data_IF_513457457682
#
_entry.id   IF_513457457682
#
_cell.length_a   1.000
_cell.length_b   1.000
_cell.length_c   1.000
_cell.angle_alpha   90.00
_cell.angle_beta   90.00
_cell.angle_gamma   90.00
#
_symmetry.space_group_name_H-M   'P 1'
#
loop_
_entity.id
_entity.type
_entity.pdbx_description
1 polymer ?
#
# COMPACT_ATOMS: atom_id res chain seq x y z
N UNK A 1 -16.33 31.51 -8.84
CA UNK A 1 -15.38 31.67 -9.96
C UNK A 1 -14.73 32.11 -9.21
N UNK A 2 -13.36 31.66 -9.19
CA UNK A 2 -12.06 32.13 -8.51
C UNK A 2 -10.91 32.32 -9.84
N UNK A 3 -9.62 33.20 -9.63
CA UNK A 3 -8.72 33.94 -10.86
C UNK A 3 -7.32 33.95 -9.75
N UNK A 4 -6.82 33.82 -10.86
CA UNK A 4 -4.75 34.47 -10.26
C UNK A 4 -4.18 34.60 -11.45
N UNK A 5 -3.18 35.27 -11.52
CA UNK A 5 -2.23 35.55 -12.52
C UNK A 5 -0.76 35.01 -12.13
N UNK A 6 -0.92 33.75 -12.90
CA UNK A 6 0.37 33.03 -12.57
C UNK A 6 1.78 33.71 -13.26
N UNK A 7 2.92 33.56 -12.36
CA UNK A 7 4.44 34.34 -12.17
C UNK A 7 4.99 33.49 -12.88
N UNK A 8 6.47 33.68 -13.57
CA UNK A 8 7.67 32.80 -13.84
C UNK A 8 7.97 32.06 -12.16
N UNK A 9 8.26 30.93 -12.33
CA UNK A 9 7.98 30.23 -11.12
C UNK A 9 7.14 30.06 -10.31
N UNK A 10 6.34 30.08 -10.52
CA UNK A 10 5.02 29.73 -10.21
C UNK A 10 3.93 28.44 -10.41
N UNK A 11 3.84 27.73 -9.75
CA UNK A 11 2.70 26.29 -10.04
C UNK A 11 1.02 26.91 -9.82
N UNK A 12 1.01 26.36 -11.08
CA UNK A 12 -0.58 26.00 -10.89
C UNK A 12 -1.45 24.87 -10.60
N UNK A 13 -2.34 24.33 -9.92
CA UNK A 13 -2.77 22.96 -9.68
C UNK A 13 -4.32 23.02 -9.98
N UNK A 14 -4.83 22.12 -10.93
CA UNK A 14 -5.42 22.27 -11.83
C UNK A 14 -6.38 20.74 -10.80
N UNK A 15 -7.70 20.65 -10.00
CA UNK A 15 -7.92 19.56 -9.45
C UNK A 15 -9.03 18.60 -10.15
N UNK A 16 -9.26 17.37 -9.77
CA UNK A 16 -10.25 16.51 -10.53
C UNK A 16 -11.19 17.36 -11.03
N UNK A 17 -11.81 17.39 -11.93
CA UNK A 17 -13.18 18.30 -12.52
C UNK A 17 -13.06 19.64 -11.98
N UNK A 18 -12.15 19.77 -11.80
CA UNK A 18 -12.36 21.57 -12.34
C UNK A 18 -11.87 21.96 -13.77
N UNK A 19 -13.09 22.54 -14.12
CA UNK A 19 -13.16 23.29 -15.27
C UNK A 19 -12.23 24.78 -14.91
N UNK A 20 -11.66 25.07 -16.26
CA UNK A 20 -10.87 25.99 -16.20
C UNK A 20 -10.54 26.83 -17.44
N UNK A 21 -10.06 27.77 -17.40
CA UNK A 21 -9.72 28.64 -18.73
C UNK A 21 -8.99 29.79 -18.36
N UNK A 22 -7.95 30.69 -19.44
CA UNK A 22 -7.17 31.48 -19.12
C UNK A 22 -6.50 31.86 -20.75
N UNK A 23 -6.14 33.22 -20.42
CA UNK A 23 -5.05 34.00 -21.42
C UNK A 23 -4.06 34.32 -20.90
N UNK A 24 -2.38 34.51 -21.67
CA UNK A 24 -1.57 34.71 -21.31
C UNK A 24 -1.81 36.70 -21.24
N UNK A 25 -0.72 37.07 -20.35
CA UNK A 25 -0.56 38.67 -20.49
C UNK A 25 0.31 38.90 -21.54
N UNK A 26 1.08 38.29 -22.15
CA UNK A 26 2.39 38.52 -23.03
C UNK A 26 3.02 37.07 -23.57
N UNK A 27 4.25 37.34 -24.23
CA UNK A 27 4.94 36.40 -24.14
C UNK A 27 5.56 35.62 -23.28
N UNK A 28 5.23 34.51 -23.16
CA UNK A 28 5.60 33.77 -22.17
C UNK A 28 5.77 31.99 -22.42
N UNK A 29 6.47 30.91 -21.65
CA UNK A 29 6.39 29.54 -22.29
C UNK A 29 6.28 28.59 -20.34
N UNK A 30 5.18 28.27 -20.95
CA UNK A 30 4.71 27.06 -19.99
C UNK A 30 4.81 25.64 -20.22
N UNK A 31 4.50 24.80 -19.26
CA UNK A 31 4.93 23.31 -19.22
C UNK A 31 3.98 22.88 -18.47
N UNK A 32 2.96 21.73 -19.16
CA UNK A 32 1.66 20.97 -17.98
C UNK A 32 2.05 19.40 -18.36
N UNK A 33 1.21 18.98 -17.03
CA UNK A 33 1.43 17.48 -17.11
C UNK A 33 0.29 17.36 -16.34
N UNK A 34 -0.51 15.85 -16.63
CA UNK A 34 -1.39 15.96 -15.94
C UNK A 34 -0.95 14.59 -15.17
N UNK A 35 -1.68 14.16 -13.77
CA UNK A 35 -1.12 12.71 -12.78
C UNK A 35 -2.23 12.45 -11.71
N UNK A 36 -2.27 11.73 -10.99
CA UNK A 36 -3.33 11.31 -10.62
C UNK A 36 -2.75 10.88 -9.19
N UNK A 37 -3.76 10.81 -8.23
CA UNK A 37 -3.51 10.18 -6.36
C UNK A 37 -4.23 9.14 -5.98
N UNK A 38 -4.34 8.88 -4.60
CA UNK A 38 -5.16 8.21 -4.27
C UNK A 38 -6.50 8.32 -4.67
N UNK A 39 -6.48 9.31 -3.85
CA UNK A 39 -8.23 10.59 -3.86
C UNK A 39 -8.56 10.65 -5.14
N UNK A 40 -8.09 10.26 -6.12
CA UNK A 40 -8.54 10.55 -7.46
C UNK A 40 -9.02 9.26 -8.05
N UNK A 41 -8.89 7.83 -7.77
CA UNK A 41 -9.37 6.88 -7.93
C UNK A 41 -10.86 6.39 -8.20
N UNK A 42 -11.44 7.10 -7.31
CA UNK A 42 -13.32 7.44 -6.93
C UNK A 42 -13.87 8.60 -8.14
N UNK A 43 -12.99 9.47 -8.75
CA UNK A 43 -13.76 10.30 -9.30
C UNK A 43 -12.74 9.49 -10.76
N UNK A 44 -12.03 9.14 -10.77
CA UNK A 44 -11.44 8.07 -11.90
C UNK A 44 -12.91 7.29 -12.44
N UNK A 45 -13.12 6.71 -11.27
CA UNK A 45 -14.41 4.99 -11.55
C UNK A 45 -15.46 6.19 -12.25
N UNK A 46 -16.17 7.10 -11.59
CA UNK A 46 -17.23 8.22 -11.64
C UNK A 46 -16.95 8.97 -13.27
N UNK A 47 -16.01 9.42 -13.74
CA UNK A 47 -15.84 9.73 -15.15
C UNK A 47 -16.16 8.36 -15.72
N UNK A 48 -15.65 7.37 -15.58
CA UNK A 48 -15.82 6.43 -16.75
C UNK A 48 -17.31 6.14 -16.86
N UNK A 49 -17.64 5.93 -15.73
CA UNK A 49 -19.18 5.56 -15.70
C UNK A 49 -20.14 7.12 -16.54
N UNK A 50 -19.36 8.15 -16.77
CA UNK A 50 -19.90 9.10 -17.38
C UNK A 50 -19.61 8.89 -18.52
N UNK A 51 -18.69 8.89 -19.12
CA UNK A 51 -17.76 8.47 -20.57
C UNK A 51 -18.90 7.20 -21.11
N UNK A 52 -19.44 6.09 -20.89
CA UNK A 52 -19.94 5.42 -20.81
C UNK A 52 -21.28 5.74 -21.53
N UNK A 53 -21.62 6.59 -20.77
CA UNK A 53 -23.29 7.37 -21.01
C UNK A 53 -23.20 8.26 -22.28
N UNK A 54 -21.92 9.10 -22.02
CA UNK A 54 -21.28 9.99 -23.52
C UNK A 54 -21.21 9.19 -24.87
N UNK A 55 -20.93 8.38 -24.34
CA UNK A 55 -20.45 7.22 -25.93
C UNK A 55 -19.14 7.70 -25.98
N UNK A 56 -18.10 8.14 -25.71
CA UNK A 56 -16.96 8.70 -25.05
C UNK A 56 -15.94 7.60 -25.35
N UNK A 57 -14.84 7.73 -25.71
CA UNK A 57 -13.88 7.02 -26.26
C UNK A 57 -12.79 7.12 -24.50
N UNK A 58 -12.36 6.03 -24.48
CA UNK A 58 -11.28 6.38 -23.14
C UNK A 58 -9.86 5.99 -23.40
N UNK A 59 -9.49 6.88 -22.37
CA UNK A 59 -7.73 6.95 -22.78
C UNK A 59 -7.24 5.63 -22.33
N UNK A 60 -7.32 5.12 -21.65
CA UNK A 60 -6.78 3.77 -20.72
C UNK A 60 -8.10 3.01 -20.34
N UNK A 61 -8.17 2.14 -20.01
CA UNK A 61 -8.74 1.19 -18.55
C UNK A 61 -8.82 1.72 -17.48
N UNK A 62 -9.77 2.20 -16.40
CA UNK A 62 -9.65 1.87 -14.99
C UNK A 62 -9.39 0.94 -14.21
N UNK A 63 -9.77 0.20 -14.83
CA UNK A 63 -10.48 -1.33 -14.13
C UNK A 63 -8.60 -1.85 -14.29
N UNK A 64 -8.51 -1.58 -15.51
CA UNK A 64 -7.07 -2.54 -16.08
C UNK A 64 -5.99 -2.13 -14.58
N UNK A 65 -6.19 -0.21 -14.48
CA UNK A 65 -5.10 0.17 -13.71
C UNK A 65 -5.26 -0.14 -12.27
N UNK A 66 -6.51 -0.37 -11.63
CA UNK A 66 -6.90 -0.70 -10.65
C UNK A 66 -6.83 -2.47 -10.44
N UNK A 67 -6.79 -3.26 -10.93
CA UNK A 67 -5.95 -4.53 -11.07
C UNK A 67 -4.77 -4.87 -11.46
N UNK A 68 -3.66 -3.80 -12.27
CA UNK A 68 -2.43 -3.67 -11.69
C UNK A 68 -2.06 -3.37 -10.51
N UNK A 69 -2.11 -2.16 -9.91
CA UNK A 69 -2.19 -1.99 -8.65
C UNK A 69 -2.32 -2.82 -7.72
N UNK A 70 -3.42 -3.52 -7.69
CA UNK A 70 -3.81 -4.62 -6.80
C UNK A 70 -2.66 -5.60 -6.86
N UNK A 71 -2.56 -6.19 -8.53
CA UNK A 71 -1.55 -7.23 -8.36
C UNK A 71 -0.50 -7.18 -7.83
N UNK A 72 0.09 -5.62 -7.75
CA UNK A 72 1.61 -5.44 -7.37
C UNK A 72 1.27 -4.66 -5.57
N UNK A 73 0.52 -5.12 -5.00
CA UNK A 73 -0.18 -4.47 -3.35
C UNK A 73 0.49 -4.31 -2.14
N UNK A 74 2.19 -4.80 -2.40
CA UNK A 74 3.20 -4.67 -1.31
C UNK A 74 3.94 -3.79 -2.23
N UNK A 75 4.41 -3.11 -3.32
CA UNK A 75 4.40 -2.01 -3.77
C UNK A 75 3.94 -0.80 -3.35
N UNK A 76 2.87 -1.39 -3.08
CA UNK A 76 1.83 0.09 -3.44
C UNK A 76 2.20 0.85 -1.86
N UNK A 77 2.23 2.42 -1.45
CA UNK A 77 1.83 2.97 -0.16
C UNK A 77 0.79 2.70 0.45
N UNK A 78 0.46 3.14 1.84
CA UNK A 78 -0.49 2.40 2.45
C UNK A 78 -1.98 2.97 2.10
N UNK A 79 -1.99 4.64 2.12
CA UNK A 79 -2.73 5.17 1.53
C UNK A 79 -3.50 4.70 -0.32
N UNK A 80 -2.98 4.52 -0.98
CA UNK A 80 -3.34 4.14 -2.12
C UNK A 80 -3.64 2.70 -2.25
N UNK A 81 -3.12 1.81 -1.19
CA UNK A 81 -3.44 -0.02 -0.71
C UNK A 81 -4.88 0.20 -0.94
N UNK A 82 -5.10 1.21 0.95
CA UNK A 82 -6.55 1.62 1.10
C UNK A 82 -7.73 2.07 0.08
N UNK A 83 -7.30 2.81 -0.56
CA UNK A 83 -8.11 4.04 -2.09
C UNK A 83 -8.51 2.59 -3.09
N UNK A 84 -7.18 1.67 -3.76
CA UNK A 84 -7.40 0.77 -4.17
C UNK A 84 -8.35 -0.03 -3.82
N UNK A 85 -7.92 -0.91 -2.26
CA UNK A 85 -8.73 -1.96 -1.71
C UNK A 85 -10.40 -1.15 -1.75
N UNK A 86 -10.87 -0.61 -1.49
CA UNK A 86 -11.75 0.34 -1.88
C UNK A 86 -12.59 0.35 -3.02
N UNK A 87 -11.91 0.84 -4.32
CA UNK A 87 -12.31 0.84 -5.54
C UNK A 87 -12.65 -0.47 -6.05
N UNK A 88 -11.31 -1.51 -5.65
CA UNK A 88 -11.26 -2.66 -6.29
C UNK A 88 -13.03 -3.39 -5.95
N UNK A 89 -12.94 -3.15 -4.62
CA UNK A 89 -14.55 -4.34 -3.72
C UNK A 89 -15.57 -3.88 -4.34
N UNK A 90 -15.33 -2.36 -4.43
CA UNK A 90 -17.36 -1.85 -5.57
C UNK A 90 -17.16 -2.49 -6.94
N UNK A 91 -15.69 -2.69 -7.34
CA UNK A 91 -15.71 -2.92 -8.69
C UNK A 91 -16.30 -4.70 -8.92
N UNK A 92 -15.52 -5.44 -8.10
CA UNK A 92 -15.83 -6.88 -7.63
C UNK A 92 -17.15 -6.96 -7.33
N UNK A 93 -17.88 -6.06 -6.61
CA UNK A 93 -19.45 -6.38 -6.77
C UNK A 93 -19.86 -6.57 -7.98
N UNK A 94 -19.85 -5.46 -8.37
CA UNK A 94 -20.04 -4.88 -9.40
C UNK A 94 -19.88 -5.99 -10.90
N UNK A 95 -18.95 -6.50 -10.96
CA UNK A 95 -18.80 -7.31 -11.95
C UNK A 95 -19.53 -8.61 -11.84
N UNK A 96 -19.21 -9.02 -10.40
CA UNK A 96 -20.47 -10.36 -9.74
C UNK A 96 -21.66 -10.21 -10.52
N UNK A 97 -22.24 -8.73 -9.77
CA UNK A 97 -23.97 -8.94 -10.40
C UNK A 97 -23.73 -8.67 -12.22
N UNK A 98 -23.12 -8.11 -12.49
CA UNK A 98 -23.16 -8.40 -14.31
C UNK A 98 -23.17 -9.52 -14.98
N UNK A 99 -22.37 -10.28 -14.60
CA UNK A 99 -22.05 -11.73 -14.65
C UNK A 99 -22.76 -12.58 -14.67
N UNK A 100 -23.51 -12.30 -13.36
CA UNK A 100 -24.66 -13.34 -12.87
C UNK A 100 -26.02 -13.05 -13.97
N UNK A 101 -26.44 -11.30 -14.56
CA UNK A 101 -27.22 -11.28 -14.99
C UNK A 101 -27.31 -11.86 -16.51
N UNK A 102 -25.78 -11.99 -16.39
CA UNK A 102 -25.38 -12.77 -17.74
C UNK A 102 -25.44 -14.48 -18.08
N UNK A 103 -25.37 -15.31 -16.76
CA UNK A 103 -26.05 -16.08 -16.75
C UNK A 103 -27.52 -16.50 -16.60
N UNK A 104 -28.03 -15.00 -15.98
CA UNK A 104 -29.57 -15.32 -16.01
C UNK A 104 -30.16 -15.37 -17.23
N UNK A 105 -29.28 -14.79 -18.42
CA UNK A 105 -29.80 -14.29 -19.89
C UNK A 105 -29.55 -16.03 -20.54
N UNK A 106 -28.71 -17.21 -19.98
CA UNK A 106 -28.80 -18.29 -20.36
C UNK A 106 -27.72 -18.19 -21.73
N UNK A 107 -26.37 -17.23 -21.32
CA UNK A 107 -25.15 -17.57 -21.69
C UNK A 107 -24.20 -18.36 -20.87
N UNK A 108 -23.76 -19.23 -21.01
CA UNK A 108 -23.65 -20.37 -20.32
C UNK A 108 -21.68 -20.24 -21.04
N UNK A 109 -21.46 -20.39 -22.27
CA UNK A 109 -20.18 -20.52 -22.65
C UNK A 109 -18.71 -19.26 -22.38
N UNK A 110 -17.55 -19.57 -22.12
CA UNK A 110 -16.91 -18.53 -21.32
C UNK A 110 -15.41 -18.82 -21.79
N UNK A 111 -14.42 -17.70 -22.12
CA UNK A 111 -13.17 -17.60 -22.25
C UNK A 111 -12.49 -17.00 -21.71
N UNK A 112 -11.47 -16.95 -21.37
CA UNK A 112 -10.15 -16.48 -20.77
C UNK A 112 -9.46 -15.50 -21.67
N UNK A 113 -9.34 -13.68 -21.66
CA UNK A 113 -8.96 -13.39 -22.81
C UNK A 113 -7.72 -12.13 -21.69
N UNK A 114 -6.45 -11.72 -22.21
CA UNK A 114 -5.70 -11.13 -21.49
C UNK A 114 -5.67 -9.70 -22.30
N UNK A 115 -6.67 -8.85 -22.28
CA UNK A 115 -7.31 -7.83 -22.68
C UNK A 115 -6.20 -6.22 -22.46
N UNK A 116 -5.28 -6.72 -21.97
CA UNK A 116 -4.18 -5.52 -21.50
C UNK A 116 -3.64 -6.15 -22.94
N UNK A 117 -3.11 -7.03 -23.37
CA UNK A 117 -2.22 -7.61 -24.90
C UNK A 117 -3.00 -7.30 -26.03
N UNK A 118 -4.31 -6.71 -26.07
CA UNK A 118 -4.89 -6.61 -27.51
C UNK A 118 -5.03 -5.03 -27.42
N UNK A 119 -5.20 -4.21 -28.54
CA UNK A 119 -5.14 -2.71 -29.29
C UNK A 119 -6.41 -2.22 -28.41
N UNK A 120 -6.35 -0.87 -27.97
CA UNK A 120 -6.97 -0.19 -27.41
C UNK A 120 -8.85 -0.25 -28.41
N UNK A 121 -8.36 -0.48 -29.56
CA UNK A 121 -9.38 -0.56 -30.60
C UNK A 121 -10.44 -1.77 -30.45
N UNK A 122 -9.32 -2.98 -30.79
CA UNK A 122 -10.14 -4.12 -30.69
C UNK A 122 -10.71 -4.81 -29.28
N UNK A 123 -10.42 -3.93 -28.00
CA UNK A 123 -11.25 -3.86 -26.46
C UNK A 123 -12.39 -2.98 -26.33
N UNK A 124 -12.92 -2.05 -27.39
CA UNK A 124 -13.60 -1.03 -27.10
C UNK A 124 -15.17 -1.61 -27.33
N UNK A 125 -16.13 -1.14 -26.31
CA UNK A 125 -17.31 -1.83 -26.55
C UNK A 125 -18.29 -0.90 -27.85
N UNK A 126 -18.52 -1.55 -28.83
CA UNK A 126 -19.53 -1.17 -29.72
C UNK A 126 -20.58 0.01 -29.58
N UNK A 127 -20.85 -0.48 -28.61
CA UNK A 127 -22.33 1.02 -27.82
C UNK A 127 -21.85 2.14 -27.25
N UNK A 128 -20.94 1.84 -26.03
CA UNK A 128 -20.89 2.83 -25.01
C UNK A 128 -19.17 3.43 -25.96
N UNK A 129 -18.66 3.05 -26.37
CA UNK A 129 -16.64 3.03 -26.94
C UNK A 129 -16.20 3.23 -25.20
N UNK A 130 -16.56 2.63 -23.93
CA UNK A 130 -15.69 1.68 -23.29
C UNK A 130 -14.47 0.67 -23.21
N UNK A 131 -13.44 1.22 -23.12
CA UNK A 131 -11.91 -0.22 -22.94
C UNK A 131 -12.50 -1.10 -21.97
N UNK A 132 -12.97 -2.51 -22.65
CA UNK A 132 -13.18 -3.33 -21.45
C UNK A 132 -11.46 -3.94 -21.26
N UNK A 133 -11.51 -4.34 -20.04
CA UNK A 133 -10.41 -5.31 -19.29
C UNK A 133 -11.35 -6.79 -18.21
N UNK A 134 -12.26 -6.21 -17.00
CA UNK A 134 -12.88 -7.28 -16.19
C UNK A 134 -12.65 -8.71 -17.28
N UNK A 135 -14.07 -8.35 -18.38
CA UNK A 135 -15.23 -8.65 -19.10
C UNK A 135 -15.60 -7.95 -19.92
N UNK A 136 -16.13 -8.72 -21.46
CA UNK A 136 -16.96 -8.35 -22.20
C UNK A 136 -17.38 -9.22 -22.97
N UNK A 137 -18.82 -9.31 -23.49
CA UNK A 137 -19.59 -10.57 -24.31
C UNK A 137 -19.46 -10.32 -26.14
N UNK A 138 -19.06 -11.37 -26.47
CA UNK A 138 -18.82 -11.65 -27.55
C UNK A 138 -19.77 -12.92 -28.31
N UNK A 139 -19.44 -12.89 -29.86
CA UNK A 139 -20.15 -13.99 -30.55
C UNK A 139 -19.40 -14.66 -31.49
N UNK A 140 -19.89 -15.81 -31.70
CA UNK A 140 -19.02 -16.88 -32.63
C UNK A 140 -19.18 -16.34 -33.90
N UNK A 141 -20.50 -15.65 -34.20
CA UNK A 141 -21.08 -15.83 -35.96
C UNK A 141 -20.44 -14.23 -36.01
N UNK A 142 -19.98 -13.31 -34.94
CA UNK A 142 -19.79 -11.85 -35.28
C UNK A 142 -18.60 -11.46 -34.30
N UNK A 143 -17.53 -11.97 -34.94
CA UNK A 143 -16.30 -11.76 -34.31
C UNK A 143 -15.63 -10.66 -34.12
N UNK A 144 -16.15 -10.12 -34.89
CA UNK A 144 -15.29 -8.16 -35.03
C UNK A 144 -16.36 -7.31 -33.84
N UNK A 145 -17.58 -7.67 -33.49
CA UNK A 145 -18.05 -7.47 -32.32
C UNK A 145 -18.16 -7.77 -31.03
N UNK A 146 -17.71 -6.92 -30.00
CA UNK A 146 -17.79 -6.69 -28.95
C UNK A 146 -18.47 -5.57 -27.81
N UNK A 147 -19.15 -5.86 -26.56
CA UNK A 147 -19.68 -5.13 -25.80
C UNK A 147 -19.26 -5.11 -24.43
N UNK A 148 -19.32 -4.38 -23.40
CA UNK A 148 -19.39 -4.34 -21.87
C UNK A 148 -20.38 -5.11 -21.66
N UNK A 149 -20.49 -5.74 -20.07
CA UNK A 149 -21.62 -6.26 -19.70
C UNK A 149 -23.06 -5.21 -19.00
N UNK A 150 -22.42 -4.10 -19.50
CA UNK A 150 -23.98 -3.21 -19.51
C UNK A 150 -24.50 -2.75 -20.13
N UNK A 151 -23.89 -3.66 -22.03
CA UNK A 151 -24.60 -3.59 -23.47
C UNK A 151 -25.06 -4.25 -23.71
N UNK A 152 -25.61 -6.03 -22.83
CA UNK A 152 -25.32 -7.18 -23.47
C UNK A 152 -26.70 -7.70 -24.36
N UNK A 153 -27.65 -6.47 -24.41
CA UNK A 153 -28.54 -6.18 -25.43
C UNK A 153 -28.22 -6.02 -26.60
N UNK A 154 -26.93 -5.18 -26.47
CA UNK A 154 -26.62 -4.29 -27.83
C UNK A 154 -25.66 -5.02 -28.39
N UNK A 155 -25.12 -6.52 -28.27
CA UNK A 155 -24.58 -6.88 -29.36
C UNK A 155 -24.22 -7.77 -30.82
N UNK A 156 -25.76 -7.77 -30.99
CA UNK A 156 -26.67 -8.67 -31.74
C UNK A 156 -27.73 -9.53 -32.29
N UNK A 157 -28.09 -9.76 -33.13
CA UNK A 157 -29.41 -10.57 -33.29
C UNK A 157 -29.52 -11.97 -33.08
N UNK A 158 -28.05 -12.29 -32.75
CA UNK A 158 -27.54 -14.18 -32.59
C UNK A 158 -28.48 -14.74 -30.93
N UNK A 159 -28.97 -15.73 -31.32
CA UNK A 159 -28.99 -16.09 -30.10
C UNK A 159 -28.65 -16.35 -28.80
N UNK A 160 -28.68 -16.11 -28.05
CA UNK A 160 -27.97 -16.32 -26.42
C UNK A 160 -26.78 -17.60 -26.38
N UNK A 161 -27.29 -18.87 -27.05
CA UNK A 161 -26.00 -19.77 -27.25
C UNK A 161 -25.12 -19.67 -28.27
N UNK A 162 -25.04 -18.39 -29.09
CA UNK A 162 -23.63 -17.85 -29.78
C UNK A 162 -23.41 -17.06 -29.07
N UNK A 163 -23.14 -16.65 -28.02
CA UNK A 163 -22.91 -15.92 -27.33
C UNK A 163 -22.15 -16.13 -26.28
N UNK A 164 -20.91 -15.56 -26.24
CA UNK A 164 -19.70 -16.12 -25.10
C UNK A 164 -19.21 -14.75 -24.13
N UNK A 165 -18.78 -15.08 -22.82
CA UNK A 165 -18.33 -14.19 -22.05
C UNK A 165 -16.48 -13.97 -22.47
N UNK A 166 -15.93 -13.06 -22.77
CA UNK A 166 -14.63 -13.08 -22.72
C UNK A 166 -14.21 -12.37 -21.06
N UNK A 167 -13.67 -13.32 -20.59
CA UNK A 167 -12.81 -12.88 -19.13
C UNK A 167 -11.72 -12.63 -18.96
N UNK A 168 -11.34 -11.51 -18.14
CA UNK A 168 -9.58 -12.26 -17.71
C UNK A 168 -9.63 -12.46 -16.13
N UNK A 169 -10.47 -12.39 -15.34
CA UNK A 169 -10.19 -13.20 -13.93
C UNK A 169 -11.68 -13.97 -13.73
N UNK A 170 -11.45 -15.12 -13.09
CA UNK A 170 -12.66 -15.41 -12.80
C UNK A 170 -13.23 -14.93 -11.50
N UNK A 171 -14.35 -15.19 -10.86
CA UNK A 171 -14.72 -14.72 -9.53
C UNK A 171 -13.70 -15.12 -8.40
N UNK A 172 -13.21 -16.16 -8.27
CA UNK A 172 -12.32 -16.86 -7.33
C UNK A 172 -11.03 -16.15 -7.18
N UNK A 173 -10.27 -15.46 -8.37
CA UNK A 173 -9.15 -15.00 -8.52
C UNK A 173 -9.45 -13.11 -7.86
N UNK A 174 -10.55 -12.80 -8.23
CA UNK A 174 -10.91 -11.19 -7.69
C UNK A 174 -10.66 -11.29 -6.35
N UNK A 175 -11.03 -11.80 -5.51
CA UNK A 175 -11.36 -12.02 -3.99
C UNK A 175 -9.88 -11.95 -3.65
N UNK A 176 -8.64 -13.18 -3.97
CA UNK A 176 -7.92 -13.03 -3.56
C UNK A 176 -6.91 -11.89 -3.90
N UNK A 177 -7.08 -11.12 -4.75
CA UNK A 177 -6.22 -9.59 -5.10
C UNK A 177 -6.69 -8.46 -4.35
N UNK A 178 -8.35 -8.97 -3.57
CA UNK A 178 -8.45 -8.12 -2.27
C UNK A 178 -7.73 -8.28 -1.03
N UNK A 179 -7.91 -9.65 -1.04
CA UNK A 179 -7.39 -10.00 0.40
C UNK A 179 -5.97 -9.47 0.20
N UNK A 180 -5.17 -9.79 -0.36
CA UNK A 180 -3.51 -9.48 -0.59
C UNK A 180 -3.67 -7.67 -0.06
N UNK A 181 -4.57 -6.92 -0.59
CA UNK A 181 -4.97 -5.27 -0.78
C UNK A 181 -4.96 -4.88 0.81
N UNK A 182 -6.12 -5.61 1.44
CA UNK A 182 -6.53 -5.40 2.60
C UNK A 182 -5.33 -6.09 3.73
N UNK A 183 -4.84 -7.05 3.67
CA UNK A 183 -3.53 -7.46 4.61
C UNK A 183 -3.07 -5.78 4.16
N UNK A 184 -2.47 -5.61 2.81
CA UNK A 184 -1.37 -4.35 2.96
C UNK A 184 -2.05 -3.00 3.55
N UNK A 185 -3.18 -2.72 3.48
CA UNK A 185 -3.82 -2.24 4.34
C UNK A 185 -3.92 -1.94 5.81
N UNK A 186 -4.47 -3.04 6.53
CA UNK A 186 -4.07 -3.17 7.61
C UNK A 186 -2.57 -3.27 8.25
N UNK A 187 -1.62 -3.33 7.20
CA UNK A 187 -0.35 -3.90 8.01
C UNK A 187 0.13 -2.86 8.82
N UNK A 188 0.15 -1.61 8.68
CA UNK A 188 0.34 -0.79 9.48
C UNK A 188 -0.15 -0.66 10.71
N UNK A 189 -1.72 -0.53 10.83
CA UNK A 189 -2.21 -0.79 12.16
C UNK A 189 -2.00 -1.50 12.95
N UNK A 190 -2.08 -2.35 12.65
CA UNK A 190 -1.28 -4.12 12.95
C UNK A 190 0.10 -3.99 13.61
N UNK A 191 1.42 -3.26 12.82
CA UNK A 191 2.24 -3.44 13.26
C UNK A 191 2.10 -1.99 14.22
N UNK A 192 1.41 -0.95 14.21
CA UNK A 192 1.17 0.32 15.18
C UNK A 192 0.92 -0.66 17.09
N UNK A 193 0.02 -1.66 16.45
CA UNK A 193 -0.51 -1.69 17.63
C UNK A 193 0.50 -3.14 18.76
N UNK A 194 1.59 -3.69 17.63
CA UNK A 194 2.50 -4.42 17.87
C UNK A 194 3.74 -3.41 18.28
N UNK A 195 3.52 -2.31 18.09
CA UNK A 195 4.72 -1.50 18.33
C UNK A 195 4.24 -1.28 20.00
N UNK A 196 3.28 -0.46 20.23
CA UNK A 196 2.63 -0.25 21.26
C UNK A 196 2.75 -1.50 22.49
N UNK A 197 2.03 -1.89 22.46
CA UNK A 197 2.37 -3.23 23.04
C UNK A 197 3.69 -3.52 23.55
N UNK A 198 4.25 -3.53 22.49
CA UNK A 198 6.05 -3.87 22.87
C UNK A 198 6.42 -2.98 23.89
N UNK A 199 6.15 -1.83 23.84
CA UNK A 199 6.55 -0.67 24.28
C UNK A 199 6.07 -0.19 25.92
N UNK A 200 4.50 -0.98 25.99
CA UNK A 200 3.62 -0.96 27.12
C UNK A 200 3.89 -1.90 28.10
N UNK A 201 4.72 -3.09 27.62
CA UNK A 201 5.01 -4.45 28.66
C UNK A 201 5.42 -4.16 29.94
N UNK A 202 4.50 -4.18 30.58
CA UNK A 202 5.61 -4.91 32.33
C UNK A 202 6.59 -5.36 32.38
N UNK A 203 7.13 -5.32 33.46
CA UNK A 203 8.45 -6.06 33.16
C UNK A 203 8.82 -7.69 33.12
N UNK A 204 7.37 -8.63 33.54
CA UNK A 204 7.58 -10.07 33.28
C UNK A 204 7.18 -10.39 31.61
N UNK A 205 6.88 -9.59 30.95
CA UNK A 205 6.74 -9.64 29.72
C UNK A 205 7.06 -8.76 28.74
N UNK A 206 8.16 -7.96 29.09
CA UNK A 206 8.95 -7.06 28.09
C UNK A 206 9.70 -8.00 27.09
N UNK A 207 9.31 -7.55 25.65
CA UNK A 207 9.52 -8.34 24.70
C UNK A 207 11.39 -7.86 24.40
N UNK A 208 12.07 -9.06 23.68
CA UNK A 208 13.48 -8.59 23.73
C UNK A 208 14.21 -7.28 22.53
N UNK A 209 15.33 -6.88 22.95
CA UNK A 209 15.64 -6.10 21.92
C UNK A 209 16.03 -6.49 20.39
N UNK A 210 16.40 -7.88 20.22
CA UNK A 210 15.55 -8.26 19.05
C UNK A 210 14.50 -8.42 18.43
N UNK A 211 13.15 -8.27 19.39
CA UNK A 211 12.21 -8.31 18.49
C UNK A 211 11.79 -6.96 17.95
N UNK A 212 12.23 -5.82 19.26
CA UNK A 212 12.22 -4.10 18.71
C UNK A 212 12.97 -4.55 17.53
N UNK A 213 13.84 -5.05 17.44
CA UNK A 213 14.65 -4.47 16.13
C UNK A 213 14.44 -5.36 14.94
N UNK A 214 13.56 -6.25 15.00
CA UNK A 214 12.98 -7.23 14.04
C UNK A 214 11.59 -6.34 13.41
N UNK A 215 10.82 -5.54 14.61
CA UNK A 215 9.96 -4.52 14.15
C UNK A 215 10.34 -2.98 13.83
N UNK A 216 11.55 -2.67 14.15
CA UNK A 216 12.11 -1.57 13.16
C UNK A 216 12.48 -2.17 11.64
N UNK A 217 12.79 -3.28 11.12
CA UNK A 217 13.19 -4.15 9.90
C UNK A 217 12.03 -4.10 9.21
N UNK A 218 10.96 -4.61 10.05
CA UNK A 218 9.10 -4.35 9.29
C UNK A 218 9.14 -3.11 8.60
N UNK A 219 9.40 -2.35 9.53
CA UNK A 219 8.76 -0.94 9.50
C UNK A 219 9.74 -0.72 7.69
N UNK A 220 11.11 -0.75 7.78
CA UNK A 220 11.79 -0.23 6.62
C UNK A 220 11.61 -1.37 5.33
N UNK A 221 11.40 -2.67 5.25
CA UNK A 221 10.73 -3.02 4.52
C UNK A 221 9.73 -3.18 3.79
N UNK A 222 8.64 -2.88 4.35
CA UNK A 222 7.33 -2.31 4.33
C UNK A 222 6.95 -0.85 3.90
N UNK A 223 7.96 0.00 4.10
CA UNK A 223 8.44 1.48 3.70
C UNK A 223 7.63 1.94 4.36
N UNK A 224 6.76 1.62 5.99
CA UNK A 224 5.92 2.58 6.57
C UNK A 224 6.62 3.83 6.51
N UNK A 225 5.37 5.23 6.71
CA UNK A 225 5.32 6.54 6.91
C UNK A 225 5.95 6.93 7.98
N UNK A 226 6.68 7.40 8.13
CA UNK A 226 7.27 8.26 9.44
C UNK A 226 6.13 8.85 10.20
N UNK A 227 6.43 8.48 11.57
CA UNK A 227 5.28 8.99 12.08
C UNK A 227 5.98 8.49 13.68
N UNK A 228 5.39 9.48 14.74
CA UNK A 228 5.86 9.30 16.86
C UNK A 228 5.98 8.41 16.83
N UNK A 229 5.20 6.96 16.36
CA UNK A 229 5.29 5.60 17.17
C UNK A 229 6.77 4.70 16.27
N UNK A 230 6.98 5.38 14.84
CA UNK A 230 8.08 4.80 14.47
C UNK A 230 9.53 5.72 15.19
N UNK A 231 10.03 6.82 15.84
CA UNK A 231 10.49 7.63 15.90
C UNK A 231 10.55 6.78 17.39
N UNK A 232 9.45 6.63 18.50
CA UNK A 232 9.75 6.43 19.36
C UNK A 232 10.28 4.82 19.96
N UNK A 233 9.71 3.98 18.46
CA UNK A 233 10.57 2.69 18.76
C UNK A 233 12.01 2.45 18.24
N UNK A 234 12.70 3.91 17.47
CA UNK A 234 13.65 3.91 17.05
C UNK A 234 14.65 4.85 18.38
N UNK A 235 13.82 5.32 19.14
CA UNK A 235 14.66 5.60 20.25
C UNK A 235 15.08 5.15 20.96
N UNK A 236 13.81 3.86 21.73
CA UNK A 236 13.70 2.66 22.59
C UNK A 236 14.72 2.00 22.42
N UNK A 237 14.84 1.49 20.60
CA UNK A 237 16.22 0.79 20.14
C UNK A 237 17.89 1.14 20.62
N UNK A 238 17.81 2.63 19.78
CA UNK A 238 19.38 3.35 20.55
C UNK A 238 19.42 3.63 22.34
N UNK A 239 18.38 3.73 22.33
CA UNK A 239 18.86 3.38 24.44
C UNK A 239 18.84 2.38 24.33
N UNK A 240 18.38 1.30 24.22
CA UNK A 240 18.70 -0.42 24.42
C UNK A 240 20.20 -0.54 24.37
N UNK A 241 20.49 0.04 22.68
CA UNK A 241 21.89 -0.59 22.21
C UNK A 241 22.84 -0.07 23.50
N UNK A 242 22.17 1.39 23.18
CA UNK A 242 23.75 1.86 24.43
C UNK A 242 24.25 1.69 25.86
N UNK A 243 22.77 1.04 26.27
CA UNK A 243 22.87 0.23 27.67
C UNK A 243 23.61 -1.04 27.06
N UNK A 244 23.38 -1.93 26.35
CA UNK A 244 24.34 -2.94 26.11
C UNK A 244 25.59 -2.65 25.66
N UNK A 245 26.14 -1.61 25.15
CA UNK A 245 27.05 -1.44 25.16
C UNK A 245 28.10 -0.87 26.25
N UNK A 246 27.52 -0.11 26.88
CA UNK A 246 27.95 -0.27 28.38
C UNK A 246 27.87 -0.81 29.45
N UNK A 247 27.13 -1.99 29.80
CA UNK A 247 26.73 -3.15 30.19
C UNK A 247 28.57 -4.01 29.77
N UNK A 248 28.14 -4.36 28.43
CA UNK A 248 29.99 -4.76 28.01
C UNK A 248 31.00 -4.28 28.15
N UNK A 249 31.00 -2.82 28.30
CA UNK A 249 32.32 -2.20 28.76
C UNK A 249 32.79 -2.77 30.55
N UNK A 250 31.63 -2.66 31.11
CA UNK A 250 31.70 -3.12 32.60
C UNK A 250 31.91 -4.58 32.81
N UNK A 251 31.15 -5.48 31.73
CA UNK A 251 31.67 -6.65 32.21
C UNK A 251 33.46 -6.73 31.57
N UNK A 252 33.97 -6.62 30.12
CA UNK A 252 35.56 -6.24 30.57
C UNK A 252 36.05 -5.92 31.59
N UNK A 253 35.59 -4.86 31.73
CA UNK A 253 36.80 -3.81 32.52
C UNK A 253 36.54 -5.49 34.29
N UNK A 254 35.76 -6.03 34.72
CA UNK A 254 35.61 -7.02 35.31
C UNK A 254 36.54 -8.81 34.95
N UNK A 255 36.51 -8.59 33.73
CA UNK A 255 37.56 -9.87 33.47
C UNK A 255 39.05 -9.44 33.47
N UNK A 256 39.31 -8.59 33.10
CA UNK A 256 40.87 -7.97 32.72
C UNK A 256 42.00 -8.19 34.09
N UNK A 257 41.45 -8.07 35.18
CA UNK A 257 41.93 -7.91 37.07
C UNK A 257 43.36 -8.85 36.97
N UNK A 258 44.56 -9.29 36.01
CA UNK A 258 45.40 -9.65 36.68
C UNK A 258 45.97 -8.78 36.91
N UNK A 259 46.81 -8.77 38.45
CA UNK A 259 47.75 -7.62 38.68
C UNK A 259 49.08 -7.88 37.90
N UNK A 260 49.15 -7.03 37.50
CA UNK A 260 50.60 -6.54 36.97
C UNK A 260 51.12 -5.16 37.62
N UNK A 261 52.23 -5.08 38.55
CA UNK A 261 52.54 -4.07 39.54
C UNK A 261 53.25 -3.28 38.54
N UNK A 262 52.62 -2.65 37.51
CA UNK A 262 53.50 -1.06 37.26
C UNK A 262 52.45 -0.18 36.23
N UNK A 263 52.20 0.76 36.23
CA UNK A 263 51.89 1.89 35.36
C UNK A 263 50.11 2.34 35.73
N UNK A 264 50.19 3.73 36.18
CA UNK A 264 48.78 4.71 36.71
C UNK A 264 47.61 4.30 35.65
N UNK A 265 47.16 3.26 35.25
CA UNK A 265 45.53 3.25 34.91
C UNK A 265 44.53 3.59 36.08
N UNK A 266 43.41 4.60 35.77
CA UNK A 266 42.38 5.09 36.34
C UNK A 266 41.68 4.07 36.63
N UNK A 267 40.81 3.75 37.79
CA UNK A 267 40.35 2.46 38.35
C UNK A 267 38.74 3.50 37.89
N UNK A 268 38.06 2.94 36.31
CA UNK A 268 36.91 2.93 36.17
C UNK A 268 36.28 2.05 37.19
N UNK A 269 36.10 2.62 38.09
CA UNK A 269 35.28 1.59 39.52
C UNK A 269 34.35 2.67 39.78
N UNK A 270 33.17 2.36 39.15
CA UNK A 270 31.82 2.49 39.29
C UNK A 270 31.30 2.52 40.23
N UNK A 271 31.03 3.75 40.92
CA UNK A 271 29.99 4.27 42.22
C UNK A 271 29.11 3.50 42.65
N UNK A 272 28.59 2.91 44.02
CA UNK A 272 27.60 2.07 44.01
C UNK A 272 25.81 2.32 43.36
N UNK A 273 26.17 4.00 43.84
CA UNK A 273 25.19 4.88 42.83
C UNK A 273 24.79 4.87 41.59
N UNK A 274 26.19 4.91 40.96
CA UNK A 274 25.93 4.51 39.17
C UNK A 274 25.98 3.30 39.11
N UNK A 275 26.13 2.29 39.62
CA UNK A 275 25.65 0.94 39.05
C UNK A 275 23.95 1.10 39.64
N UNK A 276 23.74 1.41 40.53
CA UNK A 276 22.11 1.86 40.86
C UNK A 276 21.57 2.35 39.99
N UNK A 277 21.65 3.52 39.63
CA UNK A 277 21.31 4.06 38.47
C UNK A 277 21.42 3.47 37.09
N UNK A 278 22.42 2.48 36.98
CA UNK A 278 22.28 1.70 35.52
C UNK A 278 21.63 0.75 35.79
N UNK A 279 21.51 -0.05 36.70
CA UNK A 279 20.30 -0.67 37.49
C UNK A 279 19.22 -0.33 36.35
N UNK A 280 18.66 1.32 37.10
CA UNK A 280 16.87 1.69 37.30
C UNK A 280 16.86 2.13 35.80
N UNK A 281 17.78 2.61 34.81
CA UNK A 281 17.83 2.88 33.73
C UNK A 281 17.84 1.38 32.67
N UNK A 282 18.25 0.32 33.17
CA UNK A 282 18.26 -0.97 32.48
C UNK A 282 16.58 -1.45 32.87
N UNK A 283 16.08 -1.08 33.90
CA UNK A 283 14.77 -1.38 33.66
C UNK A 283 13.43 -0.66 33.43
N UNK A 284 13.95 1.08 33.31
CA UNK A 284 12.51 1.37 32.49
C UNK A 284 12.96 1.34 30.87
N UNK A 285 13.57 0.39 30.46
CA UNK A 285 13.71 0.31 29.24
C UNK A 285 12.74 -0.69 28.94
N UNK A 286 11.85 -0.66 27.83
CA UNK A 286 10.91 -1.38 27.21
C UNK A 286 10.87 -2.87 26.82
N UNK A 287 12.55 -3.05 26.82
CA UNK A 287 12.37 -4.10 26.44
C UNK A 287 13.48 -5.34 27.62
N UNK A 288 13.93 -6.12 27.05
CA UNK A 288 14.29 -7.49 28.38
C UNK A 288 15.71 -7.48 27.47
N UNK A 289 16.51 -7.26 27.98
CA UNK A 289 18.52 -7.40 27.19
C UNK A 289 18.89 -8.96 27.64
N UNK A 290 18.52 -9.44 27.51
CA UNK A 290 18.55 -11.29 27.55
C UNK A 290 20.26 -11.69 27.83
N UNK A 291 21.45 -10.89 27.63
CA UNK A 291 22.80 -10.75 27.77
C UNK A 291 23.32 -10.01 29.51
N UNK A 292 22.03 -10.13 29.54
CA UNK A 292 22.34 -9.21 31.56
C UNK A 292 21.88 -9.84 32.36
N UNK A 293 21.25 -11.02 32.42
CA UNK A 293 20.61 -11.89 33.17
C UNK A 293 22.13 -12.82 33.87
N UNK A 294 23.13 -13.19 32.95
CA UNK A 294 23.77 -14.28 33.20
C UNK A 294 25.45 -13.19 33.92
N UNK A 295 24.46 -12.08 34.49
CA UNK A 295 25.33 -10.84 35.49
C UNK A 295 24.83 -11.30 36.71
N UNK A 296 23.70 -11.99 37.14
CA UNK A 296 22.83 -11.86 38.44
C UNK A 296 24.19 -12.57 39.43
N UNK A 297 24.87 -11.61 40.17
CA UNK A 297 25.40 -11.97 41.30
C UNK A 297 25.29 -13.38 41.59
N UNK A 298 26.37 -14.32 41.80
CA UNK A 298 26.76 -15.20 42.92
C UNK A 298 26.67 -14.34 43.90
N UNK A 299 25.62 -14.91 44.96
CA UNK A 299 25.95 -15.04 46.32
C UNK A 299 27.16 -15.49 46.99
#
# INVERSE_FOLDING_TARGET
VVRTNQCAGEFVITFPRAYHSGFNQGYNFAEAVNFCTADWLPAGRRCIEHYRWLHRYCVFSHEELVCKMAACAERLDLNLAAAVHKEMFIMVQEERKLRKALLEKGITEAEREAFELLPDDERQCDKCKTTCFLSALACFECPERLVCLYHIDDLCDCPPNRHYLRYRYTLDELPAMLHKLKIRAESFDTWGSKVKSALEMEDKQKKTLEDLKALLTEAKEKKFPENGLLHQLKGSVEEAEKCLAEAGQLALSRKGARPQPDITERPTKLTVDELRLFIEQLRSLPCVITHIQDMQVGN
#
